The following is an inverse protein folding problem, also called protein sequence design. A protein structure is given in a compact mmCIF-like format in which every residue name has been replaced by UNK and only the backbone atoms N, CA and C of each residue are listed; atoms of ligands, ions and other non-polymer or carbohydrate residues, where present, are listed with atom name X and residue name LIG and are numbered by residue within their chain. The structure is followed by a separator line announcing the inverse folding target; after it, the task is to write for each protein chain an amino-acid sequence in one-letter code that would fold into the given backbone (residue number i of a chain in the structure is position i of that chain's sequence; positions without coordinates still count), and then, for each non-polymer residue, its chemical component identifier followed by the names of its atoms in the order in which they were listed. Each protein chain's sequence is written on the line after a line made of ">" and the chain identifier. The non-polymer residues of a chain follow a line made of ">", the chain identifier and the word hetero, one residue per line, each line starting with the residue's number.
data_IF_845205370004
#
_entry.id   IF_845205370004
#
_cell.length_a   1.000
_cell.length_b   1.000
_cell.length_c   1.000
_cell.angle_alpha   90.00
_cell.angle_beta   90.00
_cell.angle_gamma   90.00
#
_symmetry.space_group_name_H-M   'P 1'
#
loop_
_entity.id
_entity.type
_entity.pdbx_description
1 polymer ?
#
# COMPACT_ATOMS: atom_id res chain seq x y z
N UNK A 1 -18.70 21.10 0.94
CA UNK A 1 -18.21 21.86 1.99
C UNK A 1 -16.64 21.98 0.61
N UNK A 2 -16.78 22.47 -0.54
CA UNK A 2 -15.87 22.55 -1.02
C UNK A 2 -14.42 23.65 -0.55
N UNK A 3 -13.47 22.67 -0.37
CA UNK A 3 -11.82 23.71 0.27
C UNK A 3 -11.48 24.11 -1.11
N UNK A 4 -11.29 25.65 -1.42
CA UNK A 4 -11.02 25.94 -2.73
C UNK A 4 -9.77 26.33 -1.86
N UNK A 5 -8.30 26.02 -2.75
CA UNK A 5 -7.05 26.33 -2.08
C UNK A 5 -6.80 27.86 -3.18
N UNK A 6 -6.51 28.83 -1.45
CA UNK A 6 -5.92 29.99 -2.13
C UNK A 6 -4.50 29.59 -2.93
N UNK A 7 -4.35 31.00 -3.13
CA UNK A 7 -3.21 31.04 -4.48
C UNK A 7 -2.11 31.72 -3.68
N UNK A 8 -1.38 31.65 -3.48
CA UNK A 8 0.33 31.75 -2.39
C UNK A 8 0.63 32.99 -3.32
N UNK A 9 0.74 33.66 -3.27
CA UNK A 9 1.16 35.12 -4.03
C UNK A 9 2.85 35.27 -3.17
N UNK A 10 4.00 34.81 -3.85
CA UNK A 10 5.18 35.43 -3.02
C UNK A 10 5.62 36.92 -2.91
N UNK A 11 5.62 37.66 -2.21
CA UNK A 11 5.44 38.83 -1.90
C UNK A 11 7.50 38.55 -1.63
N UNK A 12 8.04 39.46 -2.50
CA UNK A 12 9.52 39.84 -2.37
C UNK A 12 9.17 40.90 -1.47
N UNK A 13 10.00 40.63 -0.13
CA UNK A 13 10.37 41.35 0.57
C UNK A 13 11.62 41.50 1.13
N UNK A 14 11.66 42.57 0.96
CA UNK A 14 13.79 43.31 1.48
C UNK A 14 13.96 42.61 2.90
N UNK A 15 15.33 42.26 2.94
CA UNK A 15 16.07 41.98 4.03
C UNK A 15 16.63 43.52 4.44
N UNK A 16 15.71 43.57 5.70
CA UNK A 16 16.84 44.34 6.82
C UNK A 16 16.97 43.92 8.03
N UNK A 17 18.07 43.88 7.66
CA UNK A 17 19.20 42.85 9.22
C UNK A 17 18.46 43.77 10.78
N UNK A 18 18.21 42.29 11.35
CA UNK A 18 17.95 42.40 12.66
C UNK A 18 19.21 41.30 13.35
N UNK A 19 19.38 42.23 14.34
CA UNK A 19 21.22 41.79 15.06
C UNK A 19 20.64 40.71 16.00
N UNK A 20 20.93 39.51 16.24
CA UNK A 20 20.63 38.20 16.82
C UNK A 20 21.00 39.04 18.24
N UNK A 21 20.22 38.89 19.47
CA UNK A 21 20.57 38.59 20.66
C UNK A 21 22.10 38.26 21.26
N UNK A 22 22.46 38.99 22.25
CA UNK A 22 23.99 37.74 22.67
C UNK A 22 23.22 37.30 23.64
N UNK A 23 23.69 35.53 23.72
CA UNK A 23 23.51 35.03 24.60
C UNK A 23 24.48 35.22 26.11
N UNK A 24 24.03 34.74 27.04
CA UNK A 24 25.25 35.38 28.45
C UNK A 24 26.03 33.82 28.66
N UNK A 25 27.12 33.64 28.41
CA UNK A 25 27.72 32.39 28.75
C UNK A 25 27.43 31.71 30.18
N UNK A 26 27.36 30.58 30.32
CA UNK A 26 27.07 29.79 31.25
C UNK A 26 28.23 29.42 32.26
N UNK A 27 28.21 29.89 33.15
CA UNK A 27 29.56 29.49 34.09
C UNK A 27 29.80 27.62 34.36
N UNK A 28 31.25 27.59 34.11
CA UNK A 28 31.39 26.01 34.32
C UNK A 28 31.43 25.71 35.99
N UNK A 29 30.54 24.77 36.26
CA UNK A 29 30.66 24.86 37.90
C UNK A 29 31.41 23.05 38.23
N UNK A 30 32.73 23.03 38.87
CA UNK A 30 33.42 22.47 39.11
C UNK A 30 32.81 21.08 39.95
N UNK A 31 33.20 19.65 39.45
CA UNK A 31 32.64 19.32 40.83
C UNK A 31 33.32 18.49 41.94
N UNK A 32 33.61 18.79 43.19
CA UNK A 32 33.80 18.23 44.31
C UNK A 32 33.30 17.94 45.55
N UNK A 33 32.88 16.59 46.07
CA UNK A 33 33.39 15.77 47.35
C UNK A 33 31.50 15.84 48.32
N UNK A 34 31.53 14.47 48.19
CA UNK A 34 30.34 14.41 49.16
C UNK A 34 30.55 13.78 50.99
N UNK A 35 29.57 14.75 51.48
CA UNK A 35 29.66 14.29 52.35
C UNK A 35 28.15 13.84 52.88
N UNK A 36 28.04 12.68 53.41
CA UNK A 36 26.94 11.74 54.83
C UNK A 36 25.75 12.28 55.27
N UNK A 37 24.76 12.13 55.15
CA UNK A 37 23.32 11.45 56.33
C UNK A 37 22.60 13.07 56.34
N UNK A 38 21.50 12.77 56.33
CA UNK A 38 20.55 12.06 57.32
C UNK A 38 19.07 11.95 57.11
N UNK A 39 18.41 11.76 57.50
CA UNK A 39 17.01 11.03 57.78
C UNK A 39 15.84 12.32 57.82
N UNK A 40 14.79 12.61 57.01
CA UNK A 40 13.60 12.41 57.96
C UNK A 40 12.66 11.89 56.92
N UNK A 41 11.53 11.12 57.11
CA UNK A 41 10.05 11.14 56.88
C UNK A 41 8.94 12.19 56.96
N UNK A 42 8.07 12.42 55.85
CA UNK A 42 6.40 12.09 56.67
C UNK A 42 5.70 11.30 55.99
N UNK A 43 4.80 11.30 56.59
CA UNK A 43 3.33 10.03 56.12
C UNK A 43 2.49 11.14 55.46
N UNK A 44 2.01 10.12 54.61
CA UNK A 44 0.00 11.00 54.80
C UNK A 44 -0.56 11.77 53.45
N UNK A 45 -1.64 11.56 53.32
CA UNK A 45 -2.57 10.51 53.66
C UNK A 45 -3.66 9.87 51.54
N UNK A 46 -4.48 9.30 52.16
CA UNK A 46 -5.46 9.00 51.22
C UNK A 46 -5.98 9.82 49.83
N UNK A 47 -6.40 9.30 48.66
CA UNK A 47 -7.52 9.55 48.21
C UNK A 47 -8.61 8.41 47.79
N UNK A 48 -9.87 9.02 47.91
CA UNK A 48 -11.22 7.69 47.82
C UNK A 48 -11.19 7.99 46.28
N UNK A 49 -12.17 6.58 46.06
CA UNK A 49 -12.50 6.55 44.47
C UNK A 49 -14.54 6.60 45.03
N UNK A 50 -14.67 7.03 44.10
CA UNK A 50 -16.20 7.40 43.66
C UNK A 50 -16.52 8.26 42.31
N UNK A 51 -17.09 8.49 41.81
CA UNK A 51 -18.64 7.01 41.19
C UNK A 51 -19.14 7.90 40.21
N UNK A 52 -19.76 7.39 39.08
CA UNK A 52 -21.21 8.10 38.45
C UNK A 52 -20.68 7.99 37.28
N UNK A 53 -20.63 7.74 36.12
CA UNK A 53 -21.90 7.39 35.63
C UNK A 53 -22.45 8.38 34.44
N UNK A 54 -22.35 8.88 33.62
CA UNK A 54 -23.41 9.67 32.90
C UNK A 54 -24.00 9.23 31.39
N UNK A 55 -24.33 8.26 30.70
CA UNK A 55 -24.72 7.61 29.56
C UNK A 55 -25.89 9.04 28.96
N UNK A 56 -25.62 9.06 27.24
CA UNK A 56 -26.17 10.60 26.73
C UNK A 56 -27.87 9.92 26.28
N UNK A 57 -28.70 10.94 26.43
CA UNK A 57 -29.88 10.48 26.09
C UNK A 57 -29.95 10.64 24.59
N UNK A 58 -31.22 10.37 24.26
CA UNK A 58 -31.34 8.97 23.01
C UNK A 58 -32.28 10.10 22.52
N UNK A 59 -32.49 11.40 21.74
CA UNK A 59 -33.18 11.50 20.94
C UNK A 59 -33.61 10.75 19.75
N UNK A 60 -34.67 9.85 19.72
CA UNK A 60 -35.34 8.78 18.26
C UNK A 60 -36.26 10.69 17.61
N UNK A 61 -35.84 10.97 16.44
CA UNK A 61 -36.45 11.09 15.53
C UNK A 61 -37.18 10.62 14.33
N UNK A 62 -38.49 9.81 14.24
CA UNK A 62 -39.49 9.26 13.31
C UNK A 62 -39.13 9.91 12.35
N UNK A 63 -39.12 9.48 10.99
CA UNK A 63 -39.29 10.27 9.95
C UNK A 63 -40.20 8.80 8.59
N UNK A 64 -40.56 9.01 8.10
CA UNK A 64 -41.89 8.16 7.34
C UNK A 64 -41.06 7.23 6.20
N UNK A 65 -41.78 5.87 6.26
CA UNK A 65 -41.36 5.05 5.00
C UNK A 65 -42.54 5.60 3.55
N UNK A 66 -41.66 5.14 2.48
CA UNK A 66 -41.99 5.60 0.61
C UNK A 66 -41.23 3.83 0.60
N UNK A 67 -42.05 3.70 -0.51
CA UNK A 67 -41.78 2.23 -1.33
C UNK A 67 -41.26 2.62 -2.37
N UNK A 68 -40.60 1.16 -2.42
CA UNK A 68 -39.74 1.17 -3.69
C UNK A 68 -40.58 0.16 -4.57
N UNK A 69 -40.79 0.71 -5.75
CA UNK A 69 -41.09 -0.13 -6.92
C UNK A 69 -40.20 -0.95 -7.82
N UNK A 70 -40.90 -2.18 -8.15
CA UNK A 70 -39.76 -2.96 -8.90
C UNK A 70 -39.76 -2.65 -10.62
N UNK A 71 -39.23 -2.80 -11.30
CA UNK A 71 -38.87 -2.62 -12.80
C UNK A 71 -38.39 -3.73 -13.02
N UNK A 72 -39.03 -5.30 -13.50
CA UNK A 72 -38.75 -6.27 -14.69
C UNK A 72 -38.24 -5.49 -16.06
N UNK A 73 -37.24 -6.20 -16.63
CA UNK A 73 -37.05 -6.45 -17.97
C UNK A 73 -36.08 -7.13 -17.97
N UNK A 74 -36.59 -8.58 -18.51
CA UNK A 74 -35.50 -9.40 -18.82
C UNK A 74 -35.14 -9.20 -20.60
N UNK A 75 -33.97 -9.75 -21.25
CA UNK A 75 -34.02 -10.57 -22.46
C UNK A 75 -32.98 -11.00 -22.53
N UNK A 76 -32.66 -12.34 -22.97
CA UNK A 76 -32.16 -13.24 -24.27
C UNK A 76 -31.06 -12.49 -25.01
N UNK A 77 -29.67 -12.98 -25.05
CA UNK A 77 -29.71 -14.04 -26.30
C UNK A 77 -28.60 -15.21 -26.45
N UNK A 78 -28.75 -16.49 -26.49
CA UNK A 78 -27.74 -17.45 -26.53
C UNK A 78 -27.16 -17.88 -28.21
N UNK A 79 -26.18 -18.13 -28.53
CA UNK A 79 -25.76 -18.34 -29.54
C UNK A 79 -25.24 -19.75 -29.10
N UNK A 80 -26.22 -20.76 -30.25
CA UNK A 80 -25.58 -22.00 -30.16
C UNK A 80 -24.56 -22.40 -31.26
N UNK A 81 -24.37 -23.79 -31.40
CA UNK A 81 -23.63 -24.39 -32.93
C UNK A 81 -22.14 -24.18 -32.78
N UNK A 82 -21.19 -24.84 -33.50
CA UNK A 82 -21.66 -26.34 -34.10
C UNK A 82 -20.08 -27.37 -33.40
N UNK A 83 -20.65 -28.73 -33.23
CA UNK A 83 -19.30 -29.83 -33.35
C UNK A 83 -18.93 -29.81 -34.51
N UNK A 84 -17.88 -30.65 -35.05
CA UNK A 84 -17.72 -31.40 -35.71
C UNK A 84 -15.78 -32.21 -35.83
N UNK A 85 -16.79 -33.39 -35.93
CA UNK A 85 -15.52 -34.59 -35.28
C UNK A 85 -14.25 -34.79 -36.26
N UNK A 86 -12.91 -35.32 -36.45
CA UNK A 86 -12.99 -36.34 -36.70
C UNK A 86 -11.16 -36.67 -36.13
N UNK A 87 -11.12 -38.51 -35.49
CA UNK A 87 -10.45 -39.42 -36.02
C UNK A 87 -9.33 -38.94 -35.97
N UNK A 88 -8.13 -39.37 -35.26
CA UNK A 88 -7.26 -40.64 -35.05
C UNK A 88 -6.08 -41.39 -34.30
N UNK A 89 -6.13 -42.44 -34.09
CA UNK A 89 -5.24 -42.89 -33.00
C UNK A 89 -4.70 -43.94 -34.19
N UNK A 90 -3.71 -45.13 -33.70
CA UNK A 90 -2.40 -44.63 -33.26
C UNK A 90 -1.57 -45.25 -34.04
N UNK A 91 0.13 -45.59 -33.36
CA UNK A 91 0.96 -46.86 -33.55
C UNK A 91 1.40 -47.41 -32.11
N UNK A 92 1.32 -47.99 -31.81
CA UNK A 92 2.43 -48.82 -30.26
C UNK A 92 3.87 -48.36 -30.54
N UNK A 93 4.79 -48.00 -29.17
CA UNK A 93 5.88 -48.15 -29.17
C UNK A 93 6.20 -48.80 -27.43
N UNK A 94 6.85 -49.81 -27.64
CA UNK A 94 7.44 -50.04 -26.31
C UNK A 94 7.81 -49.59 -24.90
N UNK A 95 6.97 -50.09 -24.16
CA UNK A 95 7.50 -49.56 -22.16
C UNK A 95 8.97 -49.31 -21.71
N UNK A 96 9.26 -48.58 -21.39
CA UNK A 96 10.23 -48.40 -20.28
C UNK A 96 9.61 -47.99 -18.74
N UNK A 97 10.18 -48.76 -17.73
CA UNK A 97 9.38 -49.12 -16.64
C UNK A 97 10.46 -47.67 -16.01
N UNK A 98 10.30 -46.38 -15.80
CA UNK A 98 11.07 -45.49 -14.81
C UNK A 98 10.55 -45.07 -14.08
N UNK A 99 10.63 -45.82 -12.67
CA UNK A 99 10.39 -45.12 -11.47
C UNK A 99 11.02 -43.77 -11.08
N UNK A 100 10.72 -43.04 -11.47
CA UNK A 100 11.52 -40.92 -11.61
C UNK A 100 9.95 -40.17 -10.76
N UNK A 101 10.61 -39.95 -9.12
CA UNK A 101 9.80 -39.44 -8.63
C UNK A 101 9.00 -38.39 -9.41
N UNK A 102 7.90 -38.40 -9.82
CA UNK A 102 7.08 -37.16 -9.96
C UNK A 102 7.38 -36.21 -9.13
N UNK A 103 8.02 -35.19 -9.18
CA UNK A 103 8.33 -33.32 -8.84
C UNK A 103 7.11 -33.40 -9.85
N UNK A 104 6.14 -32.80 -9.86
CA UNK A 104 5.11 -32.04 -10.77
C UNK A 104 5.75 -30.75 -11.31
N UNK A 105 6.67 -30.64 -12.01
CA UNK A 105 7.65 -29.79 -12.45
C UNK A 105 6.65 -29.27 -13.37
N UNK A 106 6.10 -27.98 -13.02
CA UNK A 106 5.30 -26.94 -13.72
C UNK A 106 5.77 -26.25 -15.44
N UNK A 107 4.72 -27.26 -16.19
CA UNK A 107 5.62 -27.40 -18.00
C UNK A 107 5.32 -25.70 -18.80
N UNK A 108 5.18 -24.81 -17.56
CA UNK A 108 5.12 -23.57 -18.53
C UNK A 108 6.10 -22.78 -18.70
N UNK A 109 7.54 -23.31 -17.92
CA UNK A 109 8.40 -22.12 -18.06
C UNK A 109 9.75 -23.20 -19.80
N UNK A 110 8.60 -23.95 -19.90
CA UNK A 110 9.14 -24.72 -21.25
C UNK A 110 8.79 -23.93 -22.71
N UNK A 111 7.68 -23.28 -22.42
CA UNK A 111 7.30 -22.19 -23.30
C UNK A 111 7.97 -21.08 -23.93
N UNK A 112 8.87 -20.68 -22.21
CA UNK A 112 9.86 -19.46 -23.02
C UNK A 112 11.00 -19.54 -23.81
N UNK A 113 10.80 -19.15 -25.16
CA UNK A 113 12.08 -19.45 -26.12
C UNK A 113 13.13 -18.49 -26.01
N UNK A 114 13.66 -18.37 -24.72
CA UNK A 114 14.74 -18.03 -24.53
C UNK A 114 15.97 -18.43 -25.00
N UNK A 115 15.84 -18.47 -26.63
CA UNK A 115 17.14 -18.69 -27.42
C UNK A 115 18.30 -17.41 -27.11
N UNK A 116 19.39 -18.05 -27.00
CA UNK A 116 20.38 -17.27 -26.84
C UNK A 116 20.96 -15.81 -27.76
N UNK A 117 20.34 -15.88 -28.66
CA UNK A 117 20.47 -14.96 -29.86
C UNK A 117 18.97 -13.19 -29.32
N UNK A 118 18.42 -13.40 -28.74
CA UNK A 118 17.45 -12.34 -28.55
C UNK A 118 17.62 -10.79 -28.12
N UNK A 119 17.35 -9.68 -28.88
CA UNK A 119 17.74 -8.65 -27.81
C UNK A 119 16.97 -7.99 -27.12
N UNK A 120 17.77 -7.64 -26.39
CA UNK A 120 16.85 -7.29 -24.69
C UNK A 120 15.47 -6.28 -25.34
N UNK A 121 15.37 -5.88 -26.09
CA UNK A 121 14.06 -5.35 -26.02
C UNK A 121 12.68 -6.55 -26.49
N UNK A 122 13.26 -7.25 -27.24
CA UNK A 122 12.73 -8.57 -27.20
C UNK A 122 12.25 -9.22 -25.89
N UNK A 123 13.36 -9.09 -24.92
CA UNK A 123 13.09 -10.47 -23.97
C UNK A 123 12.60 -9.29 -23.05
N UNK A 124 12.25 -8.02 -22.66
CA UNK A 124 11.62 -6.89 -22.25
C UNK A 124 10.22 -6.98 -22.31
N UNK A 125 9.85 -7.23 -23.45
CA UNK A 125 8.33 -7.23 -24.05
C UNK A 125 7.71 -8.64 -23.82
N UNK A 126 8.48 -9.58 -24.20
CA UNK A 126 8.43 -11.07 -23.48
C UNK A 126 7.63 -10.64 -21.68
N UNK A 127 9.16 -10.11 -21.28
CA UNK A 127 8.30 -10.43 -19.59
C UNK A 127 6.89 -9.27 -19.46
N UNK A 128 7.36 -8.19 -20.09
CA UNK A 128 6.01 -7.72 -20.07
C UNK A 128 4.74 -8.71 -20.57
N UNK A 129 4.97 -9.21 -21.30
CA UNK A 129 3.34 -10.19 -21.52
C UNK A 129 3.26 -11.04 -20.77
N UNK A 130 4.36 -11.34 -19.92
CA UNK A 130 4.09 -12.92 -18.80
C UNK A 130 3.47 -11.82 -17.30
N UNK A 131 3.60 -10.86 -17.04
CA UNK A 131 3.47 -9.83 -16.20
C UNK A 131 1.86 -9.42 -16.63
N UNK A 132 1.58 -9.04 -17.83
CA UNK A 132 0.65 -8.48 -17.83
C UNK A 132 -0.56 -9.96 -17.91
N UNK A 133 -0.04 -11.02 -18.06
CA UNK A 133 -1.02 -12.32 -18.33
C UNK A 133 -0.80 -12.74 -16.23
N UNK A 134 -0.29 -12.18 -15.66
CA UNK A 134 -0.13 -12.75 -13.82
C UNK A 134 -0.79 -11.38 -13.87
N UNK A 135 -1.13 -10.30 -14.22
CA UNK A 135 -1.80 -9.36 -13.37
C UNK A 135 -3.49 -8.98 -13.34
N UNK A 136 -3.52 -9.64 -15.13
CA UNK A 136 -4.98 -9.57 -15.48
C UNK A 136 -5.23 -11.07 -16.02
N UNK A 137 -5.59 -11.81 -15.43
CA UNK A 137 -5.48 -13.48 -15.35
C UNK A 137 -6.68 -13.80 -16.95
N UNK A 138 -6.88 -14.67 -17.58
CA UNK A 138 -8.06 -14.72 -18.52
C UNK A 138 -9.48 -15.02 -18.20
N UNK A 139 -10.48 -14.38 -18.27
CA UNK A 139 -11.72 -14.22 -17.39
C UNK A 139 -11.93 -16.05 -17.46
N UNK A 140 -11.94 -16.94 -18.78
CA UNK A 140 -11.89 -18.58 -18.86
C UNK A 140 -11.36 -19.36 -18.25
N UNK A 141 -10.22 -18.80 -17.23
CA UNK A 141 -8.89 -19.90 -16.45
C UNK A 141 -9.50 -21.00 -16.19
N UNK A 142 -10.83 -21.58 -16.16
CA UNK A 142 -10.76 -23.14 -15.00
C UNK A 142 -9.92 -23.83 -14.86
N UNK A 143 -8.22 -23.71 -15.58
CA UNK A 143 -7.43 -24.41 -14.93
C UNK A 143 -6.16 -23.80 -13.40
N UNK A 144 -7.01 -24.94 -12.90
CA UNK A 144 -6.19 -25.59 -11.69
C UNK A 144 -5.91 -24.27 -10.71
N UNK A 145 -4.68 -24.37 -9.54
CA UNK A 145 -3.97 -23.56 -8.29
C UNK A 145 -3.51 -22.49 -9.78
N UNK A 146 -3.53 -21.08 -9.11
CA UNK A 146 -2.68 -20.25 -10.10
C UNK A 146 -1.53 -20.13 -9.75
N UNK A 147 -0.63 -20.02 -10.61
CA UNK A 147 0.98 -20.28 -10.62
C UNK A 147 1.47 -19.23 -9.80
N UNK A 148 2.74 -20.30 -8.62
CA UNK A 148 3.26 -18.93 -7.38
C UNK A 148 3.80 -17.61 -8.60
N UNK A 149 3.46 -17.04 -8.15
CA UNK A 149 3.52 -15.32 -8.65
C UNK A 149 5.25 -15.05 -8.77
N UNK A 150 5.68 -15.27 -7.30
CA UNK A 150 7.20 -15.36 -6.66
C UNK A 150 8.16 -16.06 -7.47
N UNK A 151 7.73 -17.33 -8.18
CA UNK A 151 8.69 -18.26 -8.85
C UNK A 151 8.87 -17.63 -9.70
N UNK A 152 7.60 -17.07 -10.39
CA UNK A 152 7.45 -16.55 -12.12
C UNK A 152 8.36 -15.56 -11.59
N UNK A 153 8.39 -14.64 -11.44
CA UNK A 153 8.83 -13.50 -10.91
C UNK A 153 10.42 -13.29 -10.86
N UNK A 154 10.70 -14.42 -9.78
CA UNK A 154 12.54 -14.78 -9.89
C UNK A 154 12.83 -15.47 -11.02
N UNK A 155 12.23 -15.95 -11.75
CA UNK A 155 12.83 -16.37 -13.15
C UNK A 155 13.04 -15.51 -14.42
N UNK A 156 11.69 -14.04 -14.20
CA UNK A 156 11.67 -12.91 -14.97
C UNK A 156 13.31 -12.53 -14.50
N UNK A 157 13.43 -12.06 -13.41
CA UNK A 157 14.47 -11.45 -12.44
C UNK A 157 15.77 -12.05 -13.22
N UNK A 158 16.29 -13.07 -12.93
CA UNK A 158 17.28 -14.13 -13.71
C UNK A 158 17.75 -13.54 -15.21
N UNK A 159 16.16 -13.39 -15.85
CA UNK A 159 16.21 -13.56 -17.12
C UNK A 159 16.73 -11.93 -17.40
N UNK A 160 16.15 -11.32 -16.69
CA UNK A 160 16.41 -9.46 -16.78
C UNK A 160 18.10 -9.46 -16.61
N UNK A 161 18.56 -9.95 -15.70
CA UNK A 161 19.69 -9.53 -15.09
C UNK A 161 20.64 -10.19 -16.51
N UNK A 162 20.52 -11.75 -16.78
CA UNK A 162 21.22 -11.82 -18.10
C UNK A 162 21.49 -11.27 -19.41
N UNK A 163 20.12 -10.31 -19.29
CA UNK A 163 19.72 -9.54 -20.45
C UNK A 163 20.36 -7.81 -19.85
N UNK A 164 20.80 -7.75 -19.13
CA UNK A 164 20.68 -6.35 -18.12
C UNK A 164 19.61 -5.41 -18.42
N UNK A 165 18.79 -5.97 -17.95
CA UNK A 165 17.53 -5.09 -17.65
C UNK A 165 17.32 -5.36 -15.88
N UNK A 166 16.78 -4.15 -16.14
CA UNK A 166 16.26 -3.68 -14.19
C UNK A 166 14.73 -4.68 -14.22
N UNK A 167 14.04 -5.64 -13.57
CA UNK A 167 12.84 -5.93 -13.50
C UNK A 167 12.18 -5.08 -12.55
N UNK A 168 12.85 -4.46 -11.46
CA UNK A 168 12.32 -3.03 -10.87
C UNK A 168 11.63 -2.01 -11.89
N UNK A 169 12.38 -2.07 -12.66
CA UNK A 169 11.92 -0.82 -13.93
C UNK A 169 10.36 -1.27 -14.55
N UNK A 170 10.35 -2.91 -15.06
CA UNK A 170 9.47 -3.43 -15.85
C UNK A 170 8.49 -3.65 -14.81
N UNK A 171 8.25 -3.87 -13.85
CA UNK A 171 7.42 -4.21 -13.19
C UNK A 171 6.32 -2.73 -12.41
N UNK A 172 7.69 -1.82 -12.49
CA UNK A 172 6.83 -0.04 -12.07
C UNK A 172 6.82 0.55 -13.56
N UNK A 173 6.70 -0.22 -14.80
CA UNK A 173 5.85 -0.24 -15.76
C UNK A 173 4.70 0.07 -16.02
N UNK A 174 3.90 1.46 -16.54
CA UNK A 174 2.55 1.70 -17.16
C UNK A 174 2.15 0.52 -18.44
N UNK A 175 2.55 -0.61 -17.98
CA UNK A 175 2.60 -1.13 -19.43
C UNK A 175 0.96 -2.12 -19.31
N UNK A 176 0.17 -1.88 -18.48
CA UNK A 176 -1.00 -2.42 -18.83
C UNK A 176 -2.17 -1.73 -18.50
N UNK A 177 -2.80 -1.00 -19.50
CA UNK A 177 -4.02 0.05 -20.07
C UNK A 177 -3.61 1.07 -19.18
N UNK A 178 -2.28 1.41 -19.52
CA UNK A 178 -1.44 2.82 -18.72
C UNK A 178 -1.67 3.01 -17.28
N UNK A 179 -1.49 1.37 -16.64
CA UNK A 179 -1.43 1.40 -15.38
C UNK A 179 -0.24 0.33 -15.05
N UNK A 180 0.52 0.17 -13.40
CA UNK A 180 1.46 -0.78 -13.53
C UNK A 180 0.61 -2.23 -12.51
N UNK A 181 1.75 -3.36 -13.24
CA UNK A 181 1.03 -4.59 -12.23
C UNK A 181 0.20 -4.22 -11.30
N UNK A 182 1.28 -3.67 -10.30
CA UNK A 182 0.69 -3.50 -9.23
C UNK A 182 -0.81 -2.79 -8.78
N UNK A 183 -0.93 -1.94 -9.14
CA UNK A 183 -2.76 -1.04 -9.59
C UNK A 183 -3.30 -2.54 -9.72
N UNK A 184 -3.04 -3.41 -10.97
CA UNK A 184 -4.45 -4.62 -11.66
C UNK A 184 -4.39 -5.09 -10.40
N UNK A 185 -2.86 -5.66 -9.59
CA UNK A 185 -2.67 -6.65 -8.29
C UNK A 185 -3.45 -6.11 -7.24
N UNK A 186 -4.03 -4.63 -7.15
CA UNK A 186 -4.57 -4.37 -6.14
C UNK A 186 -6.25 -4.25 -6.78
N UNK A 187 -6.32 -3.99 -7.71
CA UNK A 187 -7.96 -3.95 -8.90
C UNK A 187 -8.64 -5.46 -8.40
N UNK A 188 -7.95 -6.38 -8.48
CA UNK A 188 -7.92 -7.84 -8.68
C UNK A 188 -8.12 -8.27 -7.43
N UNK A 189 -7.83 -7.64 -6.43
CA UNK A 189 -7.56 -8.61 -4.90
C UNK A 189 -7.04 -9.22 -5.06
N UNK A 190 -5.83 -8.93 -5.62
CA UNK A 190 -4.71 -10.27 -5.80
C UNK A 190 -3.47 -9.92 -4.63
N UNK A 191 -3.53 -10.32 -3.09
CA UNK A 191 -2.74 -9.84 -2.46
C UNK A 191 -1.43 -10.41 -2.46
N UNK A 192 -1.38 -11.86 -3.03
CA UNK A 192 -0.10 -12.56 -2.87
C UNK A 192 0.67 -12.10 -4.14
N UNK A 193 0.19 -11.24 -4.97
CA UNK A 193 1.09 -11.02 -6.19
C UNK A 193 1.70 -9.71 -5.96
N UNK A 194 0.05 -8.72 -5.78
CA UNK A 194 1.20 -7.27 -5.07
C UNK A 194 2.14 -7.68 -4.16
N UNK A 195 2.01 -8.63 -3.28
CA UNK A 195 3.22 -8.95 -2.28
C UNK A 195 4.62 -9.69 -3.12
N UNK A 196 4.45 -10.14 -3.86
CA UNK A 196 5.65 -10.70 -5.18
C UNK A 196 6.17 -9.62 -5.60
N UNK A 197 5.30 -8.74 -6.35
CA UNK A 197 5.65 -7.78 -7.03
C UNK A 197 6.29 -6.53 -6.48
N UNK A 198 6.16 -6.49 -5.49
CA UNK A 198 6.72 -5.81 -4.35
C UNK A 198 7.84 -5.93 -3.83
N UNK A 199 8.12 -7.52 -3.84
CA UNK A 199 9.68 -8.03 -3.37
C UNK A 199 10.64 -7.33 -4.34
N UNK A 200 9.95 -7.27 -6.00
CA UNK A 200 11.04 -7.14 -7.14
C UNK A 200 11.39 -5.97 -7.52
N UNK A 201 10.15 -4.91 -6.95
CA UNK A 201 10.32 -3.36 -7.10
C UNK A 201 11.63 -2.64 -6.68
N UNK A 202 13.02 -3.63 -6.13
CA UNK A 202 13.70 -2.40 -5.06
C UNK A 202 13.29 -1.10 -4.27
N UNK A 203 13.18 0.03 -4.92
CA UNK A 203 13.18 1.09 -4.34
C UNK A 203 11.79 1.64 -5.57
N UNK A 204 10.42 1.81 -5.10
CA UNK A 204 9.04 2.50 -5.81
C UNK A 204 9.47 4.30 -6.25
N UNK A 205 9.09 4.33 -7.32
CA UNK A 205 9.76 5.36 -7.94
C UNK A 205 7.50 6.03 -7.83
N UNK A 206 7.63 7.26 -8.04
CA UNK A 206 6.41 8.13 -7.57
C UNK A 206 5.44 7.80 -8.99
N UNK A 207 5.29 7.99 -9.52
CA UNK A 207 4.74 6.55 -10.68
C UNK A 207 3.63 5.60 -9.63
N UNK A 208 4.86 4.91 -9.81
CA UNK A 208 4.12 3.45 -8.86
C UNK A 208 3.66 4.11 -7.59
N UNK A 209 4.01 4.26 -6.88
CA UNK A 209 3.19 4.86 -5.41
C UNK A 209 1.90 5.41 -5.67
N UNK A 210 1.63 6.73 -6.67
CA UNK A 210 0.42 7.25 -7.17
C UNK A 210 -0.48 6.35 -7.90
N UNK A 211 0.22 5.21 -8.31
CA UNK A 211 -0.62 4.09 -9.08
C UNK A 211 -1.04 3.28 -8.03
N UNK A 212 -0.48 2.95 -6.44
CA UNK A 212 -0.88 2.10 -5.92
C UNK A 212 -2.24 2.92 -4.96
N UNK A 213 -1.95 4.01 -4.54
CA UNK A 213 -2.71 5.34 -4.37
C UNK A 213 -4.50 4.90 -4.82
N UNK A 214 -3.85 5.09 -6.23
CA UNK A 214 -5.03 5.22 -7.42
C UNK A 214 -5.85 4.23 -7.26
N UNK A 215 -5.22 2.90 -7.11
CA UNK A 215 -5.86 1.11 -6.92
C UNK A 215 -6.37 1.29 -5.64
N UNK A 216 -6.04 1.53 -4.48
CA UNK A 216 -6.67 1.39 -3.17
C UNK A 216 -7.48 2.07 -2.94
N UNK A 217 -7.44 3.55 -4.02
CA UNK A 217 -8.75 4.22 -3.96
C UNK A 217 -10.06 3.55 -4.84
N UNK A 218 -9.68 3.64 -5.88
CA UNK A 218 -10.45 2.38 -6.65
C UNK A 218 -11.55 1.62 -5.96
N UNK A 219 -10.48 0.09 -5.66
CA UNK A 219 -10.62 -0.72 -4.65
C UNK A 219 -11.40 -0.37 -3.42
N UNK A 220 -11.98 0.96 -3.07
CA UNK A 220 -12.24 1.49 -1.41
C UNK A 220 -11.58 0.58 -0.51
N UNK A 221 -10.02 -0.06 -0.81
CA UNK A 221 -9.61 -0.63 0.34
C UNK A 221 -8.67 0.04 1.21
N UNK A 222 -9.36 0.53 2.51
CA UNK A 222 -8.56 1.38 3.35
C UNK A 222 -7.83 0.20 3.99
N UNK A 223 -7.96 -0.72 4.75
CA UNK A 223 -7.20 -1.75 5.36
C UNK A 223 -5.64 -2.01 4.33
N UNK A 224 -5.80 -2.32 3.23
CA UNK A 224 -4.57 -2.26 2.40
C UNK A 224 -4.16 -1.21 2.45
N UNK A 225 -4.50 -0.05 2.36
CA UNK A 225 -3.61 1.41 1.90
C UNK A 225 -2.80 1.98 3.17
N UNK A 226 -3.68 1.34 4.24
CA UNK A 226 -3.19 1.20 5.84
C UNK A 226 -2.15 0.59 6.20
N UNK A 227 -2.17 -0.88 5.69
CA UNK A 227 -1.22 -2.28 6.29
C UNK A 227 0.00 -1.55 5.02
N UNK A 228 0.11 -1.12 3.72
CA UNK A 228 1.01 -0.84 2.71
C UNK A 228 1.96 0.43 3.44
N UNK A 229 0.86 1.55 4.11
CA UNK A 229 1.53 2.87 4.53
C UNK A 229 2.34 2.63 5.91
N UNK A 230 2.09 1.76 6.85
CA UNK A 230 2.48 1.09 7.77
C UNK A 230 3.27 -0.11 7.99
N UNK A 231 3.78 -0.71 6.92
CA UNK A 231 4.16 -2.30 7.17
C UNK A 231 4.00 -2.84 7.61
N UNK A 232 2.76 -2.93 7.93
CA UNK A 232 2.12 -4.49 8.59
C UNK A 232 1.70 -5.51 7.93
N UNK A 233 1.21 -6.52 8.33
CA UNK A 233 1.70 -7.73 7.76
C UNK A 233 0.65 -7.71 6.48
N UNK A 234 0.74 -8.40 5.36
CA UNK A 234 2.17 -9.30 4.81
C UNK A 234 3.38 -8.58 4.12
N UNK A 235 3.32 -7.50 4.09
CA UNK A 235 3.79 -6.07 3.80
C UNK A 235 5.36 -6.21 4.42
N UNK A 236 5.81 -6.42 5.68
CA UNK A 236 6.72 -6.68 6.13
C UNK A 236 8.21 -7.18 6.06
N UNK A 237 8.90 -6.46 6.00
CA UNK A 237 10.65 -7.17 5.19
C UNK A 237 10.59 -6.81 3.74
N UNK A 238 9.49 -6.63 2.93
CA UNK A 238 9.67 -6.03 1.70
C UNK A 238 10.25 -4.54 1.69
N UNK A 239 10.65 -4.36 1.07
CA UNK A 239 11.83 -2.81 0.67
C UNK A 239 10.48 -1.81 0.51
N UNK A 240 9.48 -2.49 0.19
CA UNK A 240 8.12 -1.67 -0.16
C UNK A 240 7.30 -0.41 0.64
N UNK A 241 7.29 0.51 -0.20
CA UNK A 241 6.73 1.99 -0.01
C UNK A 241 7.33 2.54 1.34
N UNK A 242 8.47 2.55 1.09
CA UNK A 242 9.25 3.90 1.51
C UNK A 242 8.44 5.18 0.48
N UNK A 243 6.97 4.97 0.55
CA UNK A 243 6.06 6.40 0.26
C UNK A 243 6.99 6.66 0.69
N UNK A 244 7.78 8.11 -0.11
CA UNK A 244 7.83 9.59 0.93
C UNK A 244 6.45 9.97 0.69
N UNK A 245 5.71 9.73 2.04
CA UNK A 245 4.89 10.45 2.81
C UNK A 245 5.79 11.94 2.80
N UNK A 246 5.98 12.72 2.07
CA UNK A 246 6.70 13.86 1.76
C UNK A 246 8.01 13.96 3.18
N UNK A 247 7.40 13.50 4.44
CA UNK A 247 7.92 14.12 5.56
C UNK A 247 8.21 12.65 6.22
N UNK A 248 8.87 11.20 5.79
CA UNK A 248 9.76 10.35 7.04
C UNK A 248 11.18 10.93 6.90
N UNK A 249 11.79 11.93 5.98
CA UNK A 249 13.59 11.47 6.12
C UNK A 249 13.62 12.46 7.05
N UNK A 250 13.16 13.54 6.64
CA UNK A 250 14.39 14.30 7.55
C UNK A 250 13.60 14.40 9.07
N UNK A 251 12.36 13.68 9.34
CA UNK A 251 12.01 14.10 10.75
C UNK A 251 12.40 12.98 11.49
N UNK A 252 13.00 11.72 11.03
CA UNK A 252 13.49 10.60 11.25
C UNK A 252 14.70 11.12 12.31
N UNK A 253 15.86 11.68 11.95
CA UNK A 253 16.99 12.96 12.61
C UNK A 253 16.75 13.16 13.74
N UNK A 254 16.03 13.73 14.00
CA UNK A 254 15.00 14.68 14.78
C UNK A 254 14.42 14.04 16.00
N UNK A 255 13.60 13.05 15.72
CA UNK A 255 12.32 12.32 16.16
C UNK A 255 12.53 10.70 17.17
N UNK A 256 13.69 10.15 16.38
CA UNK A 256 14.21 8.68 16.20
C UNK A 256 13.14 7.98 15.52
N UNK A 257 13.15 6.75 16.21
CA UNK A 257 12.48 5.79 15.52
C UNK A 257 10.83 5.89 16.04
N UNK A 258 10.04 6.39 15.01
CA UNK A 258 8.77 6.65 15.04
C UNK A 258 7.59 5.45 15.31
N UNK A 259 6.24 5.20 16.14
CA UNK A 259 5.62 4.37 15.77
C UNK A 259 4.50 5.09 14.86
N UNK A 260 4.33 3.67 14.03
CA UNK A 260 2.84 4.71 12.81
C UNK A 260 2.10 5.14 13.65
N UNK A 261 1.49 6.54 13.42
CA UNK A 261 0.07 7.05 13.17
C UNK A 261 -0.88 6.08 13.14
N UNK A 262 -2.33 6.23 13.48
CA UNK A 262 -3.25 5.78 13.39
C UNK A 262 -4.10 6.19 12.87
N UNK A 263 -4.82 5.93 11.73
CA UNK A 263 -5.85 6.44 10.94
C UNK A 263 -7.20 5.38 11.04
N UNK A 264 -8.33 5.80 11.70
CA UNK A 264 -9.29 5.18 11.47
C UNK A 264 -10.85 5.92 10.53
N UNK A 265 -10.82 5.27 9.21
CA UNK A 265 -11.98 6.04 9.06
C UNK A 265 -12.96 5.17 8.98
N UNK A 266 -14.18 6.06 9.33
CA UNK A 266 -15.25 4.85 9.60
C UNK A 266 -16.59 5.67 8.25
N UNK A 267 -17.10 4.94 7.48
CA UNK A 267 -17.34 5.43 6.41
C UNK A 267 -19.54 5.05 6.83
N UNK A 268 -20.44 6.21 7.18
CA UNK A 268 -21.47 6.00 6.60
C UNK A 268 -22.82 5.16 5.63
N UNK A 269 -23.33 4.17 6.01
CA UNK A 269 -23.99 3.84 4.33
C UNK A 269 -25.00 4.75 4.13
N UNK A 270 -25.48 5.54 4.63
CA UNK A 270 -26.57 6.47 4.05
C UNK A 270 -26.33 7.87 3.55
N UNK A 271 -25.41 8.71 3.65
CA UNK A 271 -25.10 10.06 3.25
C UNK A 271 -23.89 9.78 2.17
N UNK A 272 -22.68 9.30 2.39
CA UNK A 272 -21.16 8.86 2.07
C UNK A 272 -20.47 9.93 3.24
N UNK A 273 -21.43 10.74 4.40
CA UNK A 273 -20.80 10.96 5.28
C UNK A 273 -20.02 10.24 6.05
N UNK A 274 -18.56 10.46 6.37
CA UNK A 274 -17.41 9.93 6.84
C UNK A 274 -16.91 10.49 7.97
N UNK A 275 -16.00 9.71 8.94
CA UNK A 275 -15.80 10.01 10.43
C UNK A 275 -14.48 9.54 10.33
N UNK A 276 -13.43 10.51 10.48
CA UNK A 276 -11.88 10.20 10.67
C UNK A 276 -11.24 10.30 12.03
N UNK A 277 -10.89 8.69 12.16
CA UNK A 277 -10.31 9.19 13.80
C UNK A 277 -8.87 8.69 13.59
N UNK A 278 -7.99 9.78 14.02
CA UNK A 278 -6.63 10.35 14.20
C UNK A 278 -6.06 9.66 15.21
N UNK A 279 -4.89 9.07 15.73
CA UNK A 279 -4.22 8.72 16.48
C UNK A 279 -2.48 9.10 16.42
N UNK A 280 -2.30 10.33 16.37
CA UNK A 280 -0.95 10.33 16.56
C UNK A 280 0.07 10.69 17.44
N UNK A 281 1.04 10.11 16.61
CA UNK A 281 1.89 9.55 18.04
C UNK A 281 2.81 10.71 18.22
N UNK A 282 3.02 11.29 19.20
CA UNK A 282 4.25 12.54 19.55
C UNK A 282 4.06 13.36 18.59
N UNK A 283 2.84 14.14 18.78
CA UNK A 283 1.83 15.31 18.31
C UNK A 283 2.53 16.55 18.41
N UNK A 284 2.59 16.86 19.87
CA UNK A 284 3.32 17.93 19.91
C UNK A 284 4.75 18.50 19.69
N UNK A 285 5.61 17.00 20.25
CA UNK A 285 6.58 17.23 19.77
C UNK A 285 7.16 17.39 18.36
N UNK A 286 6.55 16.74 17.39
CA UNK A 286 6.22 16.85 16.02
C UNK A 286 5.88 18.35 15.60
N UNK A 287 4.94 18.79 16.30
CA UNK A 287 5.01 20.14 15.98
C UNK A 287 5.76 21.32 16.49
N UNK A 288 6.67 21.15 17.55
CA UNK A 288 7.58 22.01 17.77
C UNK A 288 8.77 21.61 16.81
N UNK A 289 9.24 20.70 16.77
CA UNK A 289 10.61 20.12 15.75
C UNK A 289 10.70 20.26 14.75
N UNK A 290 9.22 20.65 13.72
CA UNK A 290 8.82 20.37 12.42
C UNK A 290 8.17 21.60 11.84
N UNK A 291 6.82 21.91 12.86
CA UNK A 291 6.19 22.86 12.77
C UNK A 291 4.77 22.47 11.51
N UNK A 292 5.01 21.30 11.25
CA UNK A 292 3.72 20.42 10.48
C UNK A 292 3.75 19.19 11.00
N UNK A 293 2.04 18.54 10.94
CA UNK A 293 2.10 17.31 11.04
C UNK A 293 0.68 16.76 9.67
N UNK A 294 1.08 15.89 9.12
CA UNK A 294 0.25 15.75 8.03
C UNK A 294 -0.20 13.58 8.06
N UNK A 295 -1.51 13.58 7.51
CA UNK A 295 -1.84 12.61 7.60
C UNK A 295 -2.51 12.45 6.42
N UNK A 296 -2.40 11.06 6.16
CA UNK A 296 -2.94 11.03 4.50
C UNK A 296 -4.15 9.64 4.55
N UNK A 297 -5.23 9.71 4.25
CA UNK A 297 -6.65 8.86 4.34
C UNK A 297 -7.04 8.89 3.04
N UNK A 298 -7.66 7.10 2.34
CA UNK A 298 -8.34 7.32 1.56
C UNK A 298 -10.30 7.26 2.20
N UNK A 299 -11.36 7.79 1.34
CA UNK A 299 -12.67 7.66 1.57
C UNK A 299 -13.13 7.09 0.19
N UNK A 300 -14.26 6.55 0.44
CA UNK A 300 -15.07 5.95 -0.89
C UNK A 300 -15.34 6.81 -1.58
N UNK A 301 -15.71 6.91 -2.79
CA UNK A 301 -16.21 8.13 -3.64
C UNK A 301 -14.83 8.62 -4.31
N UNK A 302 -13.59 8.07 -4.66
CA UNK A 302 -12.76 8.64 -5.49
C UNK A 302 -11.56 9.31 -4.43
N UNK A 303 -12.37 9.93 -3.24
CA UNK A 303 -11.26 10.80 -2.94
C UNK A 303 -10.34 11.03 -1.77
N UNK A 304 -8.96 10.77 -2.20
CA UNK A 304 -7.92 11.05 -1.46
C UNK A 304 -7.84 12.27 -0.79
N UNK A 305 -7.75 12.18 0.63
CA UNK A 305 -7.76 13.57 1.70
C UNK A 305 -6.10 13.71 2.37
N UNK A 306 -5.63 14.72 2.18
CA UNK A 306 -4.87 14.67 3.16
C UNK A 306 -4.90 15.83 4.06
N UNK A 307 -4.99 16.00 5.38
CA UNK A 307 -4.50 16.98 6.58
C UNK A 307 -3.15 17.28 7.03
N UNK A 308 -3.50 18.55 6.76
CA UNK A 308 -2.05 19.23 7.37
C UNK A 308 -2.63 20.25 8.79
N UNK A 309 -1.88 20.07 9.70
CA UNK A 309 -2.13 20.89 10.66
C UNK A 309 -0.31 21.49 11.04
#
# INVERSE_FOLDING_TARGET
>A
MVIIPEKFELAHNDVHGEQPPAYHTIEELDPTKPSSASDTLPSSPHVAATGSSSSPNIVSSSRPLLHPLPSDGEHFLTPRRSADLLTNLPPRGRARLQKNRQRHSSSWLSFLPFTSARSAKQVRQSILTIIHDLAVPPSHSNLGSPPDAYEILASCSNTCAEHRLSLSEVVQDLSIADHTPMYWAIVNYREALLIALLSFAEKLGSVAVSDIRRACLVSSNQALFHALRTKRPPFHGTHGLRVPSLHAGAHSLLLGSRPTDEVRVQESSQDGAFTVGFDIILWQRRMRAVGRVSVEFIVSGNRTSILHW
#
